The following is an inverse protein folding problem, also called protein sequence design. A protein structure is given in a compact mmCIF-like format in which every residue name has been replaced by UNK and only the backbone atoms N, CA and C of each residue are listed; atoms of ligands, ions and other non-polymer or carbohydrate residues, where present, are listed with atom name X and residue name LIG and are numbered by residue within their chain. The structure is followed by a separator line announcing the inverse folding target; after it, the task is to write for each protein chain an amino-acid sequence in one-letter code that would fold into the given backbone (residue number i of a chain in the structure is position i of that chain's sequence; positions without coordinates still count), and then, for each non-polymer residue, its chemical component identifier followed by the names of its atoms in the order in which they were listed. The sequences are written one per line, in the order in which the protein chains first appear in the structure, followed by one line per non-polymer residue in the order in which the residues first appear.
data_IF_352452434258
#
_entry.id   IF_352452434258
#
_cell.length_a   1.000
_cell.length_b   1.000
_cell.length_c   1.000
_cell.angle_alpha   90.00
_cell.angle_beta   90.00
_cell.angle_gamma   90.00
#
_symmetry.space_group_name_H-M   'P 1'
#
loop_
_entity.id
_entity.type
_entity.pdbx_description
1 polymer ?
#
# COMPACT_ATOMS: atom_id res chain seq x y z
N UNK A 1 15.64 19.01 -1.91
CA UNK A 1 15.83 18.33 -1.21
C UNK A 1 14.67 17.84 -0.33
N UNK A 2 13.37 17.29 -0.47
CA UNK A 2 12.21 17.51 0.61
C UNK A 2 12.21 16.35 1.23
N UNK A 3 12.44 16.56 2.68
CA UNK A 3 12.68 15.53 3.56
C UNK A 3 11.07 15.62 3.89
N UNK A 4 11.05 14.70 3.15
CA UNK A 4 9.29 13.89 3.80
C UNK A 4 9.45 13.56 5.40
N UNK A 5 9.37 14.81 6.19
CA UNK A 5 9.17 14.90 7.92
C UNK A 5 7.73 13.85 8.00
N UNK A 6 7.83 12.93 8.13
CA UNK A 6 6.62 11.87 8.76
C UNK A 6 6.48 12.42 10.29
N UNK A 7 5.46 13.35 10.47
CA UNK A 7 4.93 13.79 11.90
C UNK A 7 5.41 13.05 12.88
N UNK A 8 5.70 13.47 13.83
CA UNK A 8 6.13 12.93 14.95
C UNK A 8 5.29 11.64 15.50
N UNK A 9 5.87 9.72 15.62
CA UNK A 9 5.06 8.64 15.54
C UNK A 9 4.37 8.93 16.69
N UNK A 10 4.39 9.69 17.51
CA UNK A 10 3.83 9.42 18.96
C UNK A 10 2.32 9.67 18.40
N UNK A 11 2.59 11.14 17.83
CA UNK A 11 1.53 11.90 17.35
C UNK A 11 0.48 10.79 16.57
N UNK A 12 0.98 10.74 15.44
CA UNK A 12 0.62 9.79 14.59
C UNK A 12 -0.31 8.27 15.24
N UNK A 13 0.48 7.93 16.23
CA UNK A 13 -0.07 6.55 16.93
C UNK A 13 -1.46 6.95 17.80
N UNK A 14 -1.04 8.36 18.06
CA UNK A 14 -2.42 8.57 19.07
C UNK A 14 -3.90 9.06 18.45
N UNK A 15 -3.38 9.51 16.89
CA UNK A 15 -4.40 9.77 15.71
C UNK A 15 -4.86 9.03 14.83
N UNK A 16 -4.75 7.53 15.00
CA UNK A 16 -4.02 6.29 14.02
C UNK A 16 -5.92 6.45 13.92
N UNK A 17 -6.38 6.12 12.29
CA UNK A 17 -7.38 5.58 12.14
C UNK A 17 -7.75 4.71 12.39
N UNK A 18 -9.21 4.46 13.49
CA UNK A 18 -9.81 2.98 13.73
C UNK A 18 -10.17 2.35 12.57
N UNK A 19 -10.28 1.18 11.56
CA UNK A 19 -11.25 1.25 10.47
C UNK A 19 -12.35 -0.41 11.12
N UNK A 20 -13.49 0.51 10.70
CA UNK A 20 -14.83 -0.93 10.49
C UNK A 20 -14.64 -1.60 9.58
N UNK A 21 -15.19 -3.03 9.45
CA UNK A 21 -15.28 -4.10 8.41
C UNK A 21 -16.34 -4.62 7.86
N UNK A 22 -16.43 -4.57 6.84
CA UNK A 22 -18.20 -4.79 6.42
C UNK A 22 -17.85 -6.37 6.06
N UNK A 23 -19.33 -6.85 6.51
CA UNK A 23 -19.34 -8.63 7.09
C UNK A 23 -19.30 -9.31 6.07
N UNK A 24 -19.30 -8.57 4.69
CA UNK A 24 -19.79 -9.94 3.51
C UNK A 24 -18.56 -9.69 2.44
N UNK A 25 -17.41 -9.32 3.22
CA UNK A 25 -16.34 -9.51 2.11
C UNK A 25 -15.46 -10.66 2.08
N UNK A 26 -15.05 -11.17 1.26
CA UNK A 26 -13.75 -12.30 1.37
C UNK A 26 -13.03 -12.15 2.11
N UNK A 27 -12.17 -10.66 2.08
CA UNK A 27 -10.79 -10.55 2.24
C UNK A 27 -11.11 -10.12 4.03
N UNK A 28 -12.13 -9.35 4.26
CA UNK A 28 -12.57 -9.36 5.67
C UNK A 28 -12.46 -10.74 6.41
N UNK A 29 -13.43 -11.97 6.15
CA UNK A 29 -13.45 -13.23 6.42
C UNK A 29 -11.97 -13.76 7.09
N UNK A 30 -10.97 -13.43 6.31
CA UNK A 30 -9.46 -13.85 6.47
C UNK A 30 -8.72 -12.62 7.00
N UNK A 31 -9.69 -12.09 7.15
CA UNK A 31 -8.86 -10.67 8.44
C UNK A 31 -7.28 -10.87 9.29
N UNK A 32 -7.93 -11.70 10.41
CA UNK A 32 -6.82 -12.40 10.80
C UNK A 32 -5.54 -13.64 10.52
N UNK A 33 -6.14 -13.85 9.36
CA UNK A 33 -4.93 -14.38 8.86
C UNK A 33 -4.15 -13.41 7.71
N UNK A 34 -4.57 -13.07 7.20
CA UNK A 34 -3.50 -11.98 6.40
C UNK A 34 -3.07 -10.61 7.27
N UNK A 35 -3.29 -10.74 8.37
CA UNK A 35 -2.56 -9.84 9.63
C UNK A 35 -1.24 -10.54 10.11
N UNK A 36 -1.62 -11.49 10.44
CA UNK A 36 -0.65 -12.59 10.74
C UNK A 36 0.32 -12.87 9.88
N UNK A 37 -0.04 -12.91 8.56
CA UNK A 37 1.33 -13.00 7.50
C UNK A 37 1.87 -12.05 7.21
N UNK A 38 1.17 -10.88 7.18
CA UNK A 38 1.80 -9.05 7.02
C UNK A 38 2.48 -8.74 8.02
N UNK A 39 2.57 -9.51 9.46
CA UNK A 39 3.60 -9.48 10.47
C UNK A 39 4.79 -10.05 10.64
N UNK A 40 4.14 -11.50 9.81
CA UNK A 40 5.74 -12.52 10.03
C UNK A 40 6.32 -12.33 8.75
N UNK A 41 5.65 -12.12 7.90
CA UNK A 41 6.95 -11.85 6.66
C UNK A 41 7.09 -10.52 5.54
N UNK A 42 8.29 -10.60 5.59
CA UNK A 42 8.58 -8.79 4.88
C UNK A 42 7.66 -8.73 3.36
N UNK A 43 7.76 -9.83 2.83
CA UNK A 43 6.55 -9.91 1.25
C UNK A 43 5.56 -10.90 1.47
N UNK A 44 4.28 -10.40 1.39
CA UNK A 44 3.03 -11.35 1.22
C UNK A 44 2.52 -11.38 -0.13
N UNK A 45 2.08 -12.40 -0.73
CA UNK A 45 1.24 -12.14 -2.00
C UNK A 45 -0.17 -12.60 -1.13
N UNK A 46 -1.13 -11.84 -1.70
CA UNK A 46 -3.04 -11.49 -1.29
C UNK A 46 -3.23 -11.79 -2.70
N UNK A 47 -3.74 -13.31 -2.70
CA UNK A 47 -4.44 -13.67 -4.25
C UNK A 47 -6.12 -13.34 -3.88
N UNK A 48 -6.81 -12.90 -4.60
CA UNK A 48 -8.26 -13.25 -4.54
C UNK A 48 -8.98 -13.18 -5.62
N UNK A 49 -10.33 -13.20 -6.57
CA UNK A 49 -10.70 -12.29 -7.25
C UNK A 49 -11.29 -11.11 -7.34
N UNK A 50 -11.73 -10.34 -8.49
CA UNK A 50 -12.20 -9.20 -8.33
C UNK A 50 -13.19 -9.02 -7.61
N UNK A 51 -13.35 -8.22 -6.71
CA UNK A 51 -14.78 -7.70 -5.67
C UNK A 51 -14.31 -8.53 -4.04
N UNK A 52 -13.41 -8.96 -4.35
CA UNK A 52 -13.11 -9.39 -3.07
C UNK A 52 -12.77 -8.67 -1.79
N UNK A 53 -12.26 -7.41 -2.07
CA UNK A 53 -12.60 -6.05 -1.14
C UNK A 53 -10.66 -6.00 -0.96
N UNK A 54 -9.96 -6.50 -1.59
CA UNK A 54 -7.85 -6.84 -1.76
C UNK A 54 -7.96 -5.05 -1.48
N UNK A 55 -8.38 -4.48 -2.87
CA UNK A 55 -7.93 -3.20 -2.50
C UNK A 55 -8.64 -1.88 -1.80
N UNK A 56 -9.84 -2.45 -1.04
CA UNK A 56 -9.96 -1.52 0.10
C UNK A 56 -9.84 -1.95 1.30
N UNK A 57 -9.97 -3.02 1.71
CA UNK A 57 -9.26 -3.87 2.64
C UNK A 57 -7.80 -3.69 3.20
N UNK A 58 -7.27 -3.97 2.51
CA UNK A 58 -5.76 -4.55 2.81
C UNK A 58 -4.83 -2.91 3.39
N UNK A 59 -5.44 -1.94 2.95
CA UNK A 59 -4.55 -0.40 3.42
C UNK A 59 -5.41 -0.72 4.75
N UNK A 60 -6.86 -0.82 5.22
CA UNK A 60 -6.93 -0.98 6.63
C UNK A 60 -6.23 -1.79 7.30
N UNK A 61 -6.02 -3.21 7.17
CA UNK A 61 -5.50 -4.18 7.75
C UNK A 61 -3.94 -3.73 8.40
N UNK A 62 -3.54 -2.84 7.18
CA UNK A 62 -2.31 -2.29 7.69
C UNK A 62 -2.14 -1.01 8.76
N UNK A 63 -3.26 -0.26 8.49
CA UNK A 63 -3.77 0.60 9.70
C UNK A 63 -3.95 -0.09 11.16
N UNK A 64 -4.42 -0.92 11.14
CA UNK A 64 -4.65 -1.78 12.68
C UNK A 64 -3.07 -2.80 12.97
N UNK A 65 -2.11 -2.86 12.42
CA UNK A 65 -0.96 -3.42 12.29
C UNK A 65 -0.35 -1.71 12.90
N UNK A 66 -0.78 -1.02 13.23
CA UNK A 66 -0.24 0.11 12.87
C UNK A 66 1.39 0.47 12.11
N UNK A 67 0.39 -0.29 10.75
CA UNK A 67 1.54 0.30 9.45
C UNK A 67 1.05 2.19 9.75
N UNK A 68 2.10 2.69 8.72
CA UNK A 68 1.56 4.01 8.11
C UNK A 68 2.48 4.91 9.00
N UNK A 69 2.62 4.90 10.29
CA UNK A 69 3.38 5.53 11.74
C UNK A 69 4.82 5.75 11.61
N UNK A 70 5.35 4.71 11.15
CA UNK A 70 6.61 5.36 10.92
C UNK A 70 7.15 5.59 9.05
N UNK A 71 5.90 5.56 8.58
CA UNK A 71 5.92 6.30 7.41
C UNK A 71 4.56 6.31 6.56
N UNK A 72 4.54 6.53 5.08
CA UNK A 72 3.04 6.04 4.57
C UNK A 72 3.09 4.94 4.32
N UNK A 73 1.71 4.65 4.40
CA UNK A 73 1.08 3.19 3.18
C UNK A 73 0.87 3.55 1.91
N UNK A 74 1.85 3.24 0.76
CA UNK A 74 1.97 3.60 -0.09
C UNK A 74 0.79 2.25 -0.87
N UNK A 75 -0.07 2.78 -1.81
CA UNK A 75 -0.93 1.96 -2.74
C UNK A 75 -0.90 2.25 -4.13
N UNK A 76 -0.53 1.32 -4.85
CA UNK A 76 -0.42 1.41 -5.77
C UNK A 76 -1.99 1.25 -6.72
N UNK A 77 -2.39 1.20 -8.04
CA UNK A 77 -3.08 1.32 -8.50
C UNK A 77 -2.44 1.51 -10.61
N UNK A 78 -2.91 0.70 -11.31
CA UNK A 78 -2.76 0.89 -12.84
C UNK A 78 -2.99 2.16 -13.40
N UNK A 79 -4.39 2.56 -12.79
CA UNK A 79 -4.97 3.15 -13.68
C UNK A 79 -5.28 4.84 -12.48
N UNK A 80 -5.11 6.29 -13.08
CA UNK A 80 -5.20 6.68 -12.22
C UNK A 80 -6.80 7.41 -11.55
N UNK A 81 -7.60 6.98 -12.22
CA UNK A 81 -9.52 7.27 -11.99
C UNK A 81 -9.30 6.21 -10.97
N UNK A 82 -8.43 4.47 -11.13
CA UNK A 82 -9.03 3.89 -9.74
C UNK A 82 -8.26 4.54 -9.18
N UNK A 83 -6.94 4.94 -8.62
CA UNK A 83 -6.33 5.39 -7.68
C UNK A 83 -7.09 6.87 -7.08
N UNK A 84 -7.99 7.39 -7.78
CA UNK A 84 -8.19 8.12 -7.04
C UNK A 84 -9.67 8.01 -6.75
N UNK A 85 -10.58 7.11 -7.05
CA UNK A 85 -11.89 6.13 -6.59
C UNK A 85 -11.46 5.46 -5.32
N UNK A 86 -10.53 4.51 -5.35
CA UNK A 86 -10.10 3.87 -4.17
C UNK A 86 -9.66 4.87 -2.85
N UNK A 87 -8.73 5.80 -3.46
CA UNK A 87 -8.48 7.00 -2.41
C UNK A 87 -10.16 7.42 -1.67
N UNK A 88 -10.76 7.69 -2.30
CA UNK A 88 -12.52 8.01 -2.21
C UNK A 88 -12.82 7.31 -1.30
N UNK A 89 -12.60 6.07 -1.33
CA UNK A 89 -13.76 4.94 -1.22
C UNK A 89 -12.86 4.38 0.18
N UNK A 90 -11.82 4.18 0.41
CA UNK A 90 -10.97 3.91 1.66
C UNK A 90 -11.61 5.19 2.48
N UNK A 91 -11.08 6.46 2.36
CA UNK A 91 -11.84 8.04 3.31
C UNK A 91 -12.89 7.95 3.87
N UNK A 92 -13.85 7.11 2.88
CA UNK A 92 -15.25 7.44 3.60
C UNK A 92 -15.67 6.09 4.67
N UNK A 93 -15.18 4.99 3.86
CA UNK A 93 -15.13 4.37 4.86
C UNK A 93 -14.53 4.17 6.29
N UNK A 94 -13.49 5.71 6.47
CA UNK A 94 -12.62 5.44 7.70
C UNK A 94 -13.44 7.04 8.05
N UNK A 95 -14.64 7.12 7.64
CA UNK A 95 -14.99 8.37 7.84
C UNK A 95 -14.30 10.04 8.31
N UNK A 96 -12.97 9.72 7.09
CA UNK A 96 -12.28 10.87 6.95
C UNK A 96 -12.62 11.69 5.49
N UNK A 97 -12.57 12.94 5.87
CA UNK A 97 -12.25 13.78 4.69
C UNK A 97 -10.76 12.96 3.87
N UNK A 98 -11.23 13.27 1.96
CA UNK A 98 -9.92 13.08 1.38
C UNK A 98 -9.31 13.72 1.37
N UNK A 99 -8.23 13.44 1.75
CA UNK A 99 -6.75 14.49 1.80
C UNK A 99 -6.13 14.29 3.01
N UNK A 100 -6.74 14.22 4.22
CA UNK A 100 -6.52 13.56 5.80
C UNK A 100 -6.25 12.32 5.51
N UNK A 101 -6.65 11.35 6.52
CA UNK A 101 -6.24 10.21 6.90
C UNK A 101 -5.63 9.02 5.43
N UNK A 102 -6.56 9.26 4.57
CA UNK A 102 -6.31 9.15 3.10
C UNK A 102 -6.19 9.96 1.85
N UNK A 103 -4.89 9.93 1.28
CA UNK A 103 -5.03 10.78 0.00
C UNK A 103 -4.73 9.90 -1.22
N UNK A 104 -4.35 11.13 -2.35
CA UNK A 104 -3.85 10.53 -3.45
C UNK A 104 -2.73 11.11 -4.47
N UNK A 105 -2.05 10.53 -4.83
CA UNK A 105 -1.02 11.24 -5.94
C UNK A 105 -0.69 10.83 -7.15
N UNK A 106 -1.86 11.40 -8.66
CA UNK A 106 -1.24 10.69 -9.87
C UNK A 106 -1.05 12.11 -10.79
N UNK A 107 -0.37 11.71 -11.53
CA UNK A 107 -0.06 12.88 -12.27
C UNK A 107 -1.02 13.77 -13.01
N UNK A 108 -0.07 15.13 -12.76
CA UNK A 108 -0.80 16.55 -12.19
C UNK A 108 -1.97 16.77 -11.25
N UNK A 109 -1.92 16.09 -10.27
CA UNK A 109 -2.98 16.31 -9.14
C UNK A 109 -2.79 14.96 -8.15
N UNK A 110 -2.79 15.75 -6.94
CA UNK A 110 -2.48 15.06 -5.67
C UNK A 110 -3.57 15.84 -4.58
N UNK A 111 -3.13 15.15 -3.59
CA UNK A 111 -4.10 15.41 -2.51
C UNK A 111 -3.97 14.40 -1.45
N UNK A 112 -2.91 15.05 -0.51
CA UNK A 112 -2.15 14.35 0.16
C UNK A 112 -1.59 15.93 1.73
N UNK A 113 -1.50 15.33 3.34
CA UNK A 113 -1.12 16.12 3.70
C UNK A 113 -0.29 15.41 4.83
N UNK A 114 0.16 16.19 5.66
CA UNK A 114 1.24 15.45 6.98
C UNK A 114 0.45 14.55 8.21
N UNK A 115 -1.11 14.38 7.60
CA UNK A 115 -1.74 13.58 8.44
C UNK A 115 -2.47 12.67 7.41
N UNK A 116 -1.45 12.06 6.20
CA UNK A 116 -2.30 11.29 5.73
C UNK A 116 -1.62 10.13 6.38
N UNK A 117 -2.28 8.50 5.89
CA UNK A 117 -1.65 7.63 6.59
C UNK A 117 -1.65 6.73 5.32
N UNK A 118 -2.57 6.65 4.10
CA UNK A 118 -2.45 5.66 3.55
C UNK A 118 -2.32 7.04 2.02
N UNK A 119 -1.64 6.77 1.35
CA UNK A 119 -1.15 7.16 -0.33
C UNK A 119 -1.23 6.31 -1.41
N UNK A 120 -2.82 6.73 -2.33
CA UNK A 120 -2.73 5.68 -3.23
C UNK A 120 -2.49 6.60 -4.38
N UNK A 121 -1.77 6.13 -5.36
CA UNK A 121 -0.89 6.21 -6.58
C UNK A 121 -0.69 5.56 -7.40
N UNK A 122 -0.55 6.16 -8.80
CA UNK A 122 -0.37 5.19 -9.56
C UNK A 122 1.37 4.63 -9.99
N UNK A 123 1.83 3.38 -10.72
CA UNK A 123 2.84 2.92 -10.36
C UNK A 123 3.70 3.65 -10.89
N UNK A 124 3.85 4.44 -12.09
CA UNK A 124 4.38 5.23 -12.51
C UNK A 124 4.64 6.69 -11.98
N UNK A 125 3.74 7.01 -10.35
CA UNK A 125 4.19 7.92 -9.84
C UNK A 125 5.26 7.15 -8.65
N UNK A 126 5.22 5.90 -7.74
CA UNK A 126 5.84 5.20 -7.43
C UNK A 126 7.57 5.44 -7.70
N UNK A 127 7.17 4.73 -9.12
CA UNK A 127 8.43 4.70 -9.50
C UNK A 127 9.15 5.65 -9.72
N UNK A 128 8.51 7.02 -10.37
CA UNK A 128 9.16 8.26 -10.27
C UNK A 128 9.67 8.83 -9.37
N UNK A 129 8.73 8.47 -8.07
CA UNK A 129 9.95 9.06 -6.51
C UNK A 129 10.78 8.25 -5.73
N UNK A 130 11.37 6.70 -6.74
CA UNK A 130 12.28 6.34 -6.27
C UNK A 130 13.73 6.72 -7.22
N UNK A 131 13.49 7.73 -8.32
CA UNK A 131 14.82 9.13 -8.45
C UNK A 131 15.22 9.97 -7.30
N UNK A 132 14.54 10.24 -6.77
CA UNK A 132 14.60 11.13 -5.82
C UNK A 132 14.83 10.56 -4.10
N UNK A 133 14.26 9.30 -3.50
CA UNK A 133 14.25 8.32 -2.44
C UNK A 133 14.36 6.89 -3.20
N UNK A 134 16.04 6.85 -3.09
CA UNK A 134 16.18 5.64 -3.63
C UNK A 134 16.40 4.62 -2.72
N UNK A 135 15.75 4.67 -1.44
CA UNK A 135 14.95 3.70 -0.36
C UNK A 135 13.64 3.84 -0.19
N UNK A 136 13.22 4.42 -0.94
CA UNK A 136 11.59 4.54 -0.59
C UNK A 136 11.35 4.99 1.12
N UNK A 137 11.84 5.80 1.93
CA UNK A 137 12.27 5.61 3.04
C UNK A 137 10.95 6.56 3.39
N UNK A 138 10.11 7.33 2.42
CA UNK A 138 8.70 7.83 2.92
C UNK A 138 8.11 7.03 3.42
N UNK A 139 7.87 5.73 2.80
CA UNK A 139 6.88 4.24 3.43
C UNK A 139 7.66 3.57 4.20
N UNK A 140 6.62 3.14 4.95
CA UNK A 140 7.11 2.15 5.85
C UNK A 140 6.09 0.19 5.28
N UNK A 141 5.18 0.89 4.70
CA UNK A 141 4.08 -0.35 3.93
C UNK A 141 4.05 0.24 2.55
N UNK A 142 4.11 -1.09 1.50
CA UNK A 142 3.85 -0.64 -0.01
C UNK A 142 3.26 -1.82 -0.21
N UNK A 143 1.67 -1.82 -0.60
CA UNK A 143 0.90 -2.18 -1.41
C UNK A 143 0.60 -1.75 -3.34
N UNK A 144 1.59 -3.01 -3.70
CA UNK A 144 1.45 -3.01 -5.21
C UNK A 144 0.31 -3.76 -5.91
N UNK A 145 -0.90 -3.18 -6.03
CA UNK A 145 -2.21 -3.94 -6.17
C UNK A 145 -2.41 -4.07 -7.69
N UNK A 146 -3.61 -5.55 -8.19
CA UNK A 146 -3.76 -5.47 -9.75
C UNK A 146 -1.86 -5.87 -10.61
N UNK A 147 -1.18 -6.22 -9.50
CA UNK A 147 -0.09 -6.77 -9.96
C UNK A 147 -0.01 -7.74 -11.14
N UNK A 148 -1.12 -8.43 -11.45
CA UNK A 148 -1.36 -8.91 -12.69
C UNK A 148 -1.53 -8.23 -14.03
N UNK A 149 -2.02 -7.22 -13.62
CA UNK A 149 -1.61 -6.46 -14.82
C UNK A 149 -0.46 -6.09 -16.01
N UNK A 150 -0.48 -6.75 -16.88
CA UNK A 150 0.87 -6.75 -17.93
C UNK A 150 1.57 -5.48 -17.94
N UNK A 151 1.99 -4.48 -17.01
CA UNK A 151 2.43 -3.56 -16.96
C UNK A 151 3.93 -3.00 -17.07
N UNK A 152 4.52 -2.66 -18.28
CA UNK A 152 6.02 -2.41 -17.41
C UNK A 152 6.43 -1.78 -16.44
N UNK A 153 5.65 -1.08 -16.03
CA UNK A 153 6.13 -0.08 -14.08
C UNK A 153 5.99 -1.42 -13.47
N UNK A 154 5.20 -2.15 -13.41
CA UNK A 154 4.79 -2.79 -12.25
C UNK A 154 6.04 -3.46 -12.19
N UNK A 155 6.32 -4.29 -13.11
CA UNK A 155 7.88 -5.36 -13.59
C UNK A 155 8.78 -4.42 -13.10
N UNK A 156 9.07 -3.70 -13.56
CA UNK A 156 9.93 -2.02 -12.77
C UNK A 156 10.40 -2.14 -11.33
N UNK A 157 8.46 -2.11 -10.76
CA UNK A 157 8.81 -1.36 -9.61
C UNK A 157 9.38 -3.09 -8.91
N UNK A 158 8.41 -4.37 -9.24
CA UNK A 158 8.95 -5.40 -8.02
C UNK A 158 10.47 -5.66 -8.56
N UNK A 159 10.94 -5.51 -9.80
CA UNK A 159 12.78 -5.55 -9.56
C UNK A 159 13.46 -4.46 -9.06
N UNK A 160 12.92 -3.24 -8.67
CA UNK A 160 13.21 -2.60 -8.04
C UNK A 160 12.84 -2.28 -6.37
N UNK A 161 12.05 -3.09 -6.23
CA UNK A 161 11.60 -3.75 -4.22
C UNK A 161 12.59 -4.99 -4.31
N UNK A 162 12.43 -6.02 -4.85
CA UNK A 162 13.73 -6.89 -5.01
C UNK A 162 14.96 -6.34 -4.19
N UNK A 163 15.67 -5.33 -5.27
CA UNK A 163 17.40 -4.85 -4.59
C UNK A 163 16.85 -4.06 -3.68
N UNK A 164 15.67 -3.33 -3.14
CA UNK A 164 16.20 -2.62 -2.10
C UNK A 164 15.72 -3.61 -0.79
N UNK A 165 14.69 -4.47 -0.44
CA UNK A 165 14.26 -5.31 0.27
C UNK A 165 15.65 -5.14 1.91
N UNK A 166 16.56 -6.11 0.62
CA UNK A 166 17.54 -6.58 1.80
C UNK A 166 18.15 -5.30 2.71
N UNK A 167 18.05 -3.94 2.41
CA UNK A 167 18.60 -3.13 2.97
C UNK A 167 17.65 -2.22 4.05
N UNK A 168 16.00 -2.89 3.22
CA UNK A 168 15.31 -2.17 4.35
C UNK A 168 14.04 -3.53 4.65
N UNK A 169 14.52 -3.69 5.91
CA UNK A 169 13.94 -5.16 6.49
C UNK A 169 12.76 -4.19 7.40
N UNK A 170 13.04 -3.22 7.39
CA UNK A 170 11.58 -2.17 8.09
C UNK A 170 10.69 -2.71 7.24
N UNK A 171 11.06 -2.17 5.80
CA UNK A 171 9.61 -2.33 4.83
C UNK A 171 8.83 -2.86 4.40
N UNK A 172 7.36 -3.45 4.43
CA UNK A 172 6.35 -4.35 4.19
C UNK A 172 6.05 -4.53 2.98
N UNK A 173 5.91 -5.13 2.27
CA UNK A 173 5.61 -5.17 0.56
C UNK A 173 4.43 -5.77 0.59
N UNK A 174 3.34 -5.43 0.44
CA UNK A 174 1.56 -6.48 -0.58
C UNK A 174 2.11 -6.35 -1.63
N UNK A 175 2.03 -7.41 -1.97
CA UNK A 175 1.60 -7.82 -4.02
C UNK A 175 0.49 -8.16 -3.90
N UNK A 176 -0.50 -7.78 -4.91
CA UNK A 176 -2.25 -8.65 -4.82
C UNK A 176 -2.22 -8.77 -6.39
N UNK A 177 -3.01 -9.94 -6.28
CA UNK A 177 -3.17 -10.54 -7.66
C UNK A 177 -4.42 -10.78 -7.70
N UNK A 178 -5.53 -10.49 -9.07
CA UNK A 178 -6.99 -11.54 -9.23
C UNK A 178 -6.20 -13.03 -9.74
N UNK A 179 -4.95 -13.39 -10.40
CA UNK A 179 -5.24 -14.59 -10.76
C UNK A 179 -3.95 -15.52 -9.95
N UNK A 180 -3.68 -16.47 -10.17
CA UNK A 180 -3.36 -17.84 -10.09
C UNK A 180 -1.52 -17.05 -9.98
N UNK A 181 -1.27 -16.60 -10.64
CA UNK A 181 0.33 -16.62 -10.77
C UNK A 181 1.00 -15.56 -9.27
N UNK A 182 0.37 -16.26 -8.47
CA UNK A 182 0.88 -16.28 -7.10
C UNK A 182 2.37 -16.87 -6.74
N UNK A 183 2.29 -17.95 -7.10
CA UNK A 183 3.55 -18.69 -7.66
C UNK A 183 5.02 -17.72 -8.56
N UNK A 184 4.36 -17.39 -9.34
CA UNK A 184 5.56 -16.24 -10.44
C UNK A 184 6.06 -15.13 -9.22
N UNK A 185 5.18 -14.47 -8.50
CA UNK A 185 5.35 -13.39 -7.89
C UNK A 185 6.18 -13.91 -6.33
N UNK A 186 5.97 -15.11 -5.83
CA UNK A 186 6.64 -16.11 -4.37
C UNK A 186 8.37 -16.25 -5.40
N UNK A 187 8.56 -16.93 -6.41
CA UNK A 187 9.63 -17.18 -7.05
C UNK A 187 10.59 -15.49 -7.13
N UNK A 188 9.79 -14.53 -7.57
CA UNK A 188 10.32 -13.46 -7.93
C UNK A 188 11.18 -13.14 -6.69
N UNK A 189 10.51 -12.60 -5.15
CA UNK A 189 10.87 -12.43 -3.99
C UNK A 189 11.46 -13.38 -2.87
N UNK A 190 11.44 -15.05 -3.83
CA UNK A 190 11.88 -16.06 -2.39
C UNK A 190 13.81 -16.19 -2.47
N UNK A 191 13.84 -14.75 -2.88
CA UNK A 191 15.64 -14.56 -2.73
C UNK A 191 15.83 -13.12 -2.03
N UNK A 192 14.84 -12.76 -1.91
CA UNK A 192 14.88 -11.02 -0.92
C UNK A 192 14.79 -10.96 0.32
#
# INVERSE_FOLDING_TARGET
MIRHDVADPARRLANLPRPTWPDDLPVVARRAEIARAIEANQVVIVCGETGSGKTTQLPKICLELKRGINGLIGHTQPRRIAARTVAARIAQELQSPLGHAVGYKIRFSDRVSADTYVKLMTDGILLAETQGDRLLKAYDTLIIDEAHERSLNIDFLLGYLKQILPQRPDLKVIVTSATIDAERFARHFASA
#
